data_IF_081718434602
#
_entry.id   IF_081718434602
#
_cell.length_a   1.000
_cell.length_b   1.000
_cell.length_c   1.000
_cell.angle_alpha   90.00
_cell.angle_beta   90.00
_cell.angle_gamma   90.00
#
_symmetry.space_group_name_H-M   'P 1'
#
loop_
_entity.id
_entity.type
_entity.pdbx_description
1 polymer ?
#
# COMPACT_ATOMS: atom_id res chain seq x y z
N UNK A 1 -35.09 -43.11 11.67
CA UNK A 1 -35.04 -42.17 10.32
C UNK A 1 -34.17 -40.69 10.94
N UNK A 2 -33.43 -40.41 11.19
CA UNK A 2 -32.70 -39.04 11.21
C UNK A 2 -33.40 -38.39 9.88
N UNK A 3 -33.80 -36.83 9.97
CA UNK A 3 -33.44 -36.17 9.28
C UNK A 3 -33.32 -34.40 9.71
N UNK A 4 -32.21 -33.81 10.07
CA UNK A 4 -32.07 -32.87 9.82
C UNK A 4 -32.24 -31.83 8.43
N UNK A 5 -33.20 -31.32 8.55
CA UNK A 5 -33.65 -30.30 7.57
C UNK A 5 -33.05 -29.08 8.09
N UNK A 6 -31.36 -28.56 7.24
CA UNK A 6 -30.41 -27.46 7.57
C UNK A 6 -31.24 -26.60 6.72
N UNK A 7 -32.07 -25.49 6.17
CA UNK A 7 -32.73 -24.48 5.84
C UNK A 7 -30.89 -22.91 5.65
N UNK A 8 -30.58 -23.30 4.68
CA UNK A 8 -29.45 -22.02 4.35
C UNK A 8 -30.37 -20.57 4.95
N UNK A 9 -29.35 -20.17 5.57
CA UNK A 9 -29.41 -18.43 5.46
C UNK A 9 -28.12 -17.96 5.95
N UNK A 10 -27.93 -17.19 4.54
CA UNK A 10 -26.63 -16.35 4.53
C UNK A 10 -26.50 -15.54 5.63
N UNK A 11 -25.60 -15.70 6.70
CA UNK A 11 -24.93 -14.98 7.71
C UNK A 11 -23.75 -13.87 6.43
N UNK A 12 -24.97 -12.76 6.02
CA UNK A 12 -23.71 -11.40 5.75
C UNK A 12 -24.04 -10.95 7.07
N UNK A 13 -22.95 -11.11 7.96
CA UNK A 13 -23.06 -10.74 9.14
C UNK A 13 -22.53 -9.12 8.77
N UNK A 14 -24.30 -8.29 9.19
CA UNK A 14 -23.99 -6.71 9.04
C UNK A 14 -23.40 -6.31 10.34
N UNK A 15 -21.99 -6.04 10.86
CA UNK A 15 -21.35 -5.64 11.64
C UNK A 15 -22.13 -4.24 12.64
N UNK A 16 -22.54 -5.03 13.65
CA UNK A 16 -23.14 -3.97 14.78
C UNK A 16 -21.97 -3.74 15.37
N UNK A 17 -21.67 -2.01 14.68
CA UNK A 17 -20.85 -1.26 16.01
C UNK A 17 -21.53 -1.59 17.25
N UNK A 18 -21.07 -2.47 17.69
CA UNK A 18 -20.81 -2.37 19.53
C UNK A 18 -19.52 -0.88 20.05
N UNK A 19 -20.73 -0.48 20.43
CA UNK A 19 -20.09 0.79 20.80
C UNK A 19 -19.10 0.79 22.16
N UNK A 20 -17.47 0.03 21.89
CA UNK A 20 -16.47 0.02 22.87
C UNK A 20 -15.82 1.49 22.83
N UNK A 21 -15.80 1.67 24.23
CA UNK A 21 -15.00 3.18 24.41
C UNK A 21 -13.21 3.30 24.09
N UNK A 22 -13.01 2.91 22.70
CA UNK A 22 -12.09 3.03 21.71
C UNK A 22 -11.86 4.08 20.86
N UNK A 23 -11.46 4.83 21.02
CA UNK A 23 -11.14 6.33 19.70
C UNK A 23 -10.54 5.37 18.87
N UNK A 24 -10.82 5.46 17.83
CA UNK A 24 -10.10 4.87 16.35
C UNK A 24 -10.32 6.05 15.29
N UNK A 25 -8.94 5.81 14.60
CA UNK A 25 -8.94 7.03 13.15
C UNK A 25 -8.91 6.27 12.39
N UNK A 26 -9.85 7.11 11.28
CA UNK A 26 -9.85 6.40 9.39
C UNK A 26 -8.50 6.70 9.04
N UNK A 27 -8.38 5.76 8.21
CA UNK A 27 -7.32 6.00 7.45
C UNK A 27 -7.19 7.34 6.10
N UNK A 28 -5.99 7.89 6.17
CA UNK A 28 -6.51 9.40 5.18
C UNK A 28 -6.00 8.44 3.87
N UNK A 29 -7.54 8.89 2.39
CA UNK A 29 -6.95 8.66 1.08
C UNK A 29 -6.01 9.91 0.59
N UNK A 30 -5.36 9.11 -0.49
CA UNK A 30 -4.54 9.75 -1.19
C UNK A 30 -4.82 9.59 -2.88
N UNK A 31 -4.10 10.07 -3.42
CA UNK A 31 -4.15 9.94 -5.53
C UNK A 31 -3.40 9.20 -5.24
N UNK A 32 -3.42 9.07 -6.58
CA UNK A 32 -2.04 7.94 -7.14
C UNK A 32 -0.98 8.34 -7.69
N UNK A 33 0.39 8.56 -7.34
CA UNK A 33 1.26 9.75 -7.72
C UNK A 33 2.28 8.38 -8.42
N UNK A 34 2.84 8.65 -9.12
CA UNK A 34 4.46 7.58 -9.95
C UNK A 34 5.38 8.68 -9.25
N UNK A 35 6.39 8.08 -8.03
CA UNK A 35 7.46 8.59 -8.07
C UNK A 35 8.66 8.39 -8.83
N UNK A 36 8.69 7.28 -9.63
CA UNK A 36 9.67 6.43 -10.87
C UNK A 36 9.74 7.05 -11.72
N UNK A 37 9.30 8.20 -12.33
CA UNK A 37 9.35 9.24 -13.51
C UNK A 37 10.72 10.02 -12.89
N UNK A 38 10.85 10.71 -12.18
CA UNK A 38 11.64 11.41 -11.03
C UNK A 38 12.59 10.55 -10.59
N UNK A 39 12.28 9.76 -10.17
CA UNK A 39 14.46 8.78 -9.74
C UNK A 39 14.86 7.82 -11.01
N UNK A 40 14.41 7.90 -12.07
CA UNK A 40 15.03 7.75 -13.28
C UNK A 40 16.17 8.91 -14.00
N UNK A 41 15.00 9.79 -13.93
CA UNK A 41 15.87 11.11 -14.05
C UNK A 41 17.05 11.59 -13.06
N UNK A 42 16.72 11.05 -11.85
CA UNK A 42 17.94 11.33 -11.25
C UNK A 42 18.73 10.47 -11.31
N UNK A 43 18.46 8.97 -11.10
CA UNK A 43 19.47 8.33 -11.39
C UNK A 43 20.42 8.11 -12.69
N UNK A 44 20.11 8.40 -13.48
CA UNK A 44 20.27 9.05 -15.23
C UNK A 44 21.39 10.56 -14.92
N UNK A 45 21.00 11.47 -14.47
CA UNK A 45 21.77 12.59 -14.32
C UNK A 45 22.65 12.85 -13.42
N UNK A 46 22.64 11.94 -11.84
CA UNK A 46 23.58 12.14 -10.70
C UNK A 46 24.31 10.41 -10.42
N UNK A 47 23.86 9.09 -11.33
CA UNK A 47 24.53 8.32 -11.12
C UNK A 47 25.22 8.02 -12.45
N UNK A 48 25.37 8.28 -13.42
CA UNK A 48 25.36 7.93 -14.89
C UNK A 48 25.19 6.79 -15.16
N UNK A 49 24.06 5.92 -14.31
CA UNK A 49 23.40 4.81 -14.47
C UNK A 49 22.78 4.88 -15.28
N UNK A 50 22.04 3.39 -16.50
CA UNK A 50 21.32 3.53 -16.94
C UNK A 50 19.77 3.11 -16.05
N UNK A 51 19.14 3.72 -16.56
CA UNK A 51 17.26 3.51 -15.44
C UNK A 51 16.52 2.09 -15.68
N UNK A 52 16.91 2.01 -17.18
CA UNK A 52 15.87 0.48 -17.14
C UNK A 52 16.65 -0.44 -16.06
N UNK A 53 17.94 -0.09 -15.54
CA UNK A 53 18.73 -1.44 -14.90
C UNK A 53 17.75 -1.69 -13.85
N UNK A 54 16.58 -0.76 -13.05
CA UNK A 54 15.74 -0.61 -12.10
C UNK A 54 14.19 -1.22 -12.28
N UNK A 55 14.07 -1.12 -13.40
CA UNK A 55 12.92 -1.04 -14.23
C UNK A 55 12.31 -2.01 -13.23
N UNK A 56 12.50 -2.92 -12.99
CA UNK A 56 11.36 -4.08 -12.25
C UNK A 56 11.01 -4.01 -10.57
N UNK A 57 12.43 -2.74 -10.35
CA UNK A 57 12.23 -2.41 -8.76
C UNK A 57 11.43 -1.04 -8.87
N UNK A 58 11.00 -0.60 -9.57
CA UNK A 58 10.01 0.62 -9.80
C UNK A 58 8.73 -0.13 -10.04
N UNK A 59 8.62 -1.24 -11.01
CA UNK A 59 7.46 -1.70 -10.44
C UNK A 59 7.01 -2.37 -10.36
N UNK A 60 7.54 -3.26 -8.77
CA UNK A 60 7.71 -3.58 -7.55
C UNK A 60 7.09 -2.39 -6.65
N UNK A 61 7.75 -1.38 -6.24
CA UNK A 61 7.17 -0.10 -6.00
C UNK A 61 5.53 0.65 -6.10
N UNK A 62 5.62 0.48 -7.16
CA UNK A 62 4.52 1.48 -8.07
C UNK A 62 3.39 0.22 -7.53
N UNK A 63 3.87 -1.29 -7.76
CA UNK A 63 2.43 -2.18 -7.21
C UNK A 63 2.02 -1.99 -5.82
N UNK A 64 3.57 -2.27 -5.14
CA UNK A 64 3.26 -2.06 -3.20
C UNK A 64 2.48 -0.44 -3.35
N UNK A 65 2.50 0.88 -3.79
CA UNK A 65 1.62 1.87 -3.64
C UNK A 65 0.37 1.72 -3.86
N UNK A 66 0.21 1.07 -4.96
CA UNK A 66 -1.04 0.72 -5.39
C UNK A 66 -2.16 0.02 -4.49
N UNK A 67 -1.32 -1.28 -3.85
CA UNK A 67 -1.46 -1.98 -3.06
C UNK A 67 -2.48 -1.29 -1.56
N UNK A 68 -1.57 -0.19 -1.38
CA UNK A 68 -1.84 0.62 -0.09
C UNK A 68 -2.72 1.47 -0.02
N UNK A 69 -3.28 1.72 -1.36
CA UNK A 69 -4.17 2.90 -1.74
C UNK A 69 -5.66 2.93 -1.33
N UNK A 70 -5.61 1.11 -2.12
CA UNK A 70 -7.21 0.81 -2.50
C UNK A 70 -7.60 -0.67 -1.06
N UNK A 71 -6.71 -0.23 -0.08
CA UNK A 71 -6.62 -1.67 1.20
C UNK A 71 -7.80 -1.40 1.58
N UNK A 72 -8.24 -2.67 2.05
CA UNK A 72 -9.00 -2.81 3.22
C UNK A 72 -8.33 -2.98 4.45
N UNK A 73 -9.36 -2.71 5.57
CA UNK A 73 -8.91 -2.64 7.10
C UNK A 73 -8.59 -4.32 7.76
N UNK A 74 -7.83 -4.70 7.24
CA UNK A 74 -7.28 -5.59 8.39
C UNK A 74 -5.74 -6.11 8.60
N UNK A 75 -5.20 -7.07 8.90
CA UNK A 75 -4.13 -7.50 9.40
C UNK A 75 -2.72 -7.07 8.49
N UNK A 76 -3.30 -7.98 7.22
CA UNK A 76 -1.96 -8.49 6.01
C UNK A 76 -1.82 -7.15 5.25
N UNK A 77 -3.08 -6.12 5.43
CA UNK A 77 -2.90 -4.77 5.13
C UNK A 77 -2.16 -4.04 5.90
N UNK A 78 -2.10 -4.06 7.16
CA UNK A 78 -0.33 -3.54 7.98
C UNK A 78 0.87 -4.07 7.44
N UNK A 79 0.62 -5.29 7.50
CA UNK A 79 2.08 -5.45 6.80
C UNK A 79 2.62 -4.94 5.48
N UNK A 80 1.28 -4.52 4.66
CA UNK A 80 1.59 -4.33 3.09
C UNK A 80 1.93 -2.55 3.61
N UNK A 81 1.60 -2.17 4.14
CA UNK A 81 1.61 -0.70 4.61
C UNK A 81 3.03 -0.16 5.19
N UNK A 82 3.64 -1.74 6.12
CA UNK A 82 4.38 -1.20 7.00
C UNK A 82 5.90 -1.62 5.71
N UNK A 83 5.67 -2.43 5.00
CA UNK A 83 6.51 -2.55 3.51
C UNK A 83 6.56 -1.39 3.20
N UNK A 84 5.42 -1.08 2.59
CA UNK A 84 5.68 0.63 1.55
C UNK A 84 6.66 1.86 2.00
N UNK A 85 6.17 2.13 3.47
CA UNK A 85 6.61 3.09 4.58
C UNK A 85 8.31 2.21 4.55
N UNK A 86 8.73 1.21 4.88
CA UNK A 86 10.08 0.86 4.42
C UNK A 86 10.96 1.35 3.56
N UNK A 87 10.17 0.91 2.12
CA UNK A 87 10.47 1.32 1.02
C UNK A 87 10.94 3.13 0.88
N UNK A 88 9.96 3.66 1.81
CA UNK A 88 10.19 4.78 1.43
C UNK A 88 11.04 5.65 2.37
N UNK A 89 11.09 5.27 3.50
CA UNK A 89 12.37 5.20 4.56
C UNK A 89 13.72 5.06 3.38
N UNK A 90 13.82 3.69 2.91
CA UNK A 90 14.94 3.23 2.38
C UNK A 90 15.37 4.20 1.03
N UNK A 91 14.25 4.76 0.16
CA UNK A 91 14.36 6.10 -0.86
C UNK A 91 14.97 7.23 -0.55
N UNK A 92 14.59 7.52 0.74
CA UNK A 92 14.79 8.87 1.35
C UNK A 92 15.92 8.78 1.85
N UNK A 93 17.07 7.70 2.51
CA UNK A 93 17.98 7.74 2.85
C UNK A 93 19.25 7.51 1.00
N UNK A 94 18.94 7.26 -0.27
CA UNK A 94 19.70 7.43 -1.35
C UNK A 94 19.37 8.04 -1.86
N UNK A 95 17.72 9.32 -2.22
CA UNK A 95 17.70 10.28 -3.07
C UNK A 95 17.14 11.82 -1.86
N UNK A 96 17.66 12.67 -2.35
CA UNK A 96 17.15 14.04 -1.96
C UNK A 96 15.73 13.88 -1.93
N UNK A 97 15.13 14.67 -0.97
CA UNK A 97 13.91 14.68 -0.07
C UNK A 97 13.39 15.34 -1.65
N UNK A 98 13.71 16.63 -2.07
CA UNK A 98 13.24 16.87 -3.11
C UNK A 98 12.92 16.47 -4.49
N UNK A 99 13.77 15.59 -4.84
CA UNK A 99 12.99 14.79 -5.96
C UNK A 99 12.09 13.86 -6.09
N UNK A 100 11.59 13.34 -4.92
CA UNK A 100 10.24 12.68 -4.38
C UNK A 100 9.14 13.39 -4.28
N UNK A 101 9.04 14.88 -4.46
CA UNK A 101 7.65 16.43 -4.18
C UNK A 101 7.93 16.27 -5.07
N UNK A 102 6.97 16.22 -6.80
CA UNK A 102 5.96 16.62 -7.40
C UNK A 102 4.75 15.46 -7.17
#
# INVERSE_FOLDING_TARGET
MFSPTTKTSSLLSEKTNEATNMLACQPKTTERVFITPHLKEYISNSYAEHPDLYTDDFRILDELRNDCIFMEINEKSLNRLIKYYAQLVFISAKFPIDVCIL
#
